data_IF_330509162216
#
_entry.id   IF_330509162216
#
_cell.length_a   1.000
_cell.length_b   1.000
_cell.length_c   1.000
_cell.angle_alpha   90.00
_cell.angle_beta   90.00
_cell.angle_gamma   90.00
#
_symmetry.space_group_name_H-M   'P 1'
#
loop_
_entity.id
_entity.type
_entity.pdbx_description
1 polymer ?
#
# COMPACT_ATOMS: atom_id res chain seq x y z
N UNK A 1 86.23 13.99 -54.27
CA UNK A 1 86.88 14.69 -52.37
C UNK A 1 85.34 14.87 -52.32
N UNK A 2 84.50 14.29 -51.63
CA UNK A 2 83.11 14.11 -50.89
C UNK A 2 83.88 15.00 -49.60
N UNK A 3 83.51 16.33 -49.73
CA UNK A 3 83.37 17.24 -48.30
C UNK A 3 82.15 16.63 -47.66
N UNK A 4 81.83 15.84 -47.03
CA UNK A 4 80.43 15.72 -45.97
C UNK A 4 80.61 16.56 -44.67
N UNK A 5 79.48 17.77 -45.45
CA UNK A 5 79.58 18.99 -44.09
C UNK A 5 78.62 18.21 -43.11
N UNK A 6 79.44 17.71 -41.98
CA UNK A 6 79.07 17.22 -40.98
C UNK A 6 78.20 18.44 -40.14
N UNK A 7 77.22 18.78 -40.43
CA UNK A 7 76.47 19.89 -39.78
C UNK A 7 76.07 19.63 -38.34
N UNK A 8 77.11 20.08 -37.35
CA UNK A 8 76.78 19.62 -36.41
C UNK A 8 75.00 20.51 -35.82
N UNK A 9 74.45 19.37 -35.25
CA UNK A 9 73.15 19.98 -34.76
C UNK A 9 73.06 20.38 -33.17
N UNK A 10 74.28 22.04 -33.06
CA UNK A 10 74.23 22.37 -32.08
C UNK A 10 72.71 22.58 -31.64
N UNK A 11 72.57 21.54 -30.42
CA UNK A 11 71.29 22.08 -29.65
C UNK A 11 72.08 23.60 -29.15
N UNK A 12 71.34 24.34 -29.53
CA UNK A 12 71.69 26.13 -28.82
C UNK A 12 70.96 25.72 -27.29
N UNK A 13 71.47 26.20 -26.20
CA UNK A 13 70.99 26.49 -24.65
C UNK A 13 69.33 27.05 -25.42
N UNK A 14 68.91 27.01 -24.85
CA UNK A 14 67.40 27.35 -24.88
C UNK A 14 67.24 29.02 -24.20
N UNK A 15 67.09 30.10 -24.88
CA UNK A 15 67.04 31.87 -24.66
C UNK A 15 66.59 32.00 -23.22
N UNK A 16 67.29 32.74 -22.76
CA UNK A 16 66.93 32.84 -21.05
C UNK A 16 64.90 33.40 -20.88
N UNK A 17 64.52 33.66 -22.24
CA UNK A 17 63.03 34.51 -22.41
C UNK A 17 62.30 32.75 -22.24
N UNK A 18 62.59 32.02 -23.29
CA UNK A 18 62.09 30.44 -23.21
C UNK A 18 62.16 29.57 -22.03
N UNK A 19 63.48 29.90 -21.78
CA UNK A 19 63.35 29.29 -20.13
C UNK A 19 62.07 29.92 -19.21
N UNK A 20 62.08 31.44 -19.07
CA UNK A 20 60.86 31.70 -17.59
C UNK A 20 60.51 31.33 -18.85
N UNK A 21 59.43 31.24 -19.36
CA UNK A 21 58.12 30.80 -20.45
C UNK A 21 57.96 29.68 -19.94
N UNK A 22 58.71 28.43 -20.33
CA UNK A 22 58.61 26.84 -19.72
C UNK A 22 58.36 26.77 -18.57
N UNK A 23 59.33 27.69 -17.55
CA UNK A 23 59.37 27.97 -16.09
C UNK A 23 57.20 28.06 -16.11
N UNK A 24 57.38 29.27 -16.25
CA UNK A 24 55.55 29.92 -16.03
C UNK A 24 54.89 28.41 -16.30
N UNK A 25 54.60 28.05 -17.95
CA UNK A 25 53.60 26.70 -18.21
C UNK A 25 53.95 25.87 -17.22
N UNK A 26 55.13 25.10 -16.46
CA UNK A 26 55.24 23.75 -15.71
C UNK A 26 54.46 24.52 -14.45
N UNK A 27 54.42 25.47 -13.61
CA UNK A 27 54.30 26.04 -12.82
C UNK A 27 52.22 26.15 -12.84
N UNK A 28 51.68 26.88 -13.93
CA UNK A 28 50.18 26.46 -14.77
C UNK A 28 49.67 25.15 -14.46
N UNK A 29 50.35 24.22 -15.02
CA UNK A 29 50.05 22.77 -15.00
C UNK A 29 50.03 22.17 -13.77
N UNK A 30 51.11 22.61 -13.19
CA UNK A 30 51.05 22.09 -11.66
C UNK A 30 50.18 22.49 -10.66
N UNK A 31 49.58 23.59 -10.86
CA UNK A 31 48.70 24.18 -10.46
C UNK A 31 47.20 23.70 -10.61
N UNK A 32 46.89 23.83 -11.99
CA UNK A 32 46.28 22.78 -12.75
C UNK A 32 45.91 21.34 -12.15
N UNK A 33 46.97 20.52 -12.10
CA UNK A 33 46.92 19.13 -11.26
C UNK A 33 46.19 19.36 -10.03
N UNK A 34 46.79 19.95 -9.44
CA UNK A 34 46.44 20.30 -7.75
C UNK A 34 44.72 20.71 -8.10
N UNK A 35 44.11 21.58 -8.74
CA UNK A 35 43.03 21.81 -8.79
C UNK A 35 41.96 20.04 -9.56
N UNK A 36 42.59 19.77 -10.09
CA UNK A 36 41.64 18.65 -11.21
C UNK A 36 41.94 17.42 -9.90
N UNK A 37 42.92 17.24 -9.07
CA UNK A 37 42.90 16.45 -8.39
C UNK A 37 41.84 16.52 -6.82
N UNK A 38 41.76 18.26 -6.60
CA UNK A 38 40.65 18.55 -5.98
C UNK A 38 39.13 18.48 -6.17
N UNK A 39 38.49 18.48 -7.82
CA UNK A 39 38.01 18.21 -8.02
C UNK A 39 37.59 16.88 -8.12
N UNK A 40 38.47 16.10 -8.70
CA UNK A 40 37.99 14.68 -8.21
C UNK A 40 37.37 14.06 -7.19
N UNK A 41 38.68 14.33 -5.99
CA UNK A 41 38.12 14.45 -4.91
C UNK A 41 36.64 14.49 -4.39
N UNK A 42 35.98 15.64 -4.62
CA UNK A 42 34.95 16.53 -4.56
C UNK A 42 33.71 15.88 -5.55
N UNK A 43 34.02 15.56 -6.78
CA UNK A 43 33.23 14.16 -7.75
C UNK A 43 32.68 12.85 -6.85
N UNK A 44 33.88 12.75 -6.28
CA UNK A 44 33.60 11.59 -5.50
C UNK A 44 32.59 11.34 -4.63
N UNK A 45 33.14 12.04 -3.59
CA UNK A 45 31.93 12.73 -2.50
C UNK A 45 30.97 13.03 -3.11
N UNK A 46 30.21 13.16 -3.88
CA UNK A 46 29.09 13.58 -4.47
C UNK A 46 28.58 12.48 -4.75
N UNK A 47 29.58 11.87 -5.84
CA UNK A 47 28.76 10.35 -6.42
C UNK A 47 28.36 9.73 -5.05
N UNK A 48 29.06 9.30 -3.95
CA UNK A 48 28.74 8.85 -2.84
C UNK A 48 27.42 8.94 -2.01
N UNK A 49 27.21 10.53 -1.80
CA UNK A 49 25.93 11.25 -1.37
C UNK A 49 24.61 10.46 -1.93
N UNK A 50 24.84 11.38 -3.56
CA UNK A 50 24.13 10.52 -4.58
C UNK A 50 23.41 9.18 -4.37
N UNK A 51 24.45 8.04 -4.40
CA UNK A 51 23.99 7.08 -3.99
C UNK A 51 23.19 6.65 -3.00
N UNK A 52 23.71 7.05 -1.69
CA UNK A 52 22.80 7.10 -0.01
C UNK A 52 21.46 7.60 -0.27
N UNK A 53 21.21 9.28 -1.12
CA UNK A 53 19.93 9.70 -1.20
C UNK A 53 19.19 8.93 -2.59
N UNK A 54 19.75 8.01 -3.16
CA UNK A 54 18.57 7.03 -4.17
C UNK A 54 18.61 5.60 -2.76
N UNK A 55 19.59 5.18 -2.69
CA UNK A 55 18.99 4.44 -1.34
C UNK A 55 17.96 4.48 -0.93
N UNK A 56 18.15 5.85 -0.24
CA UNK A 56 16.92 5.91 1.01
C UNK A 56 15.42 6.82 0.45
N UNK A 57 15.67 6.75 -1.28
CA UNK A 57 14.12 7.51 -1.77
C UNK A 57 13.99 5.98 -2.06
N UNK A 58 14.61 4.46 -2.60
CA UNK A 58 13.97 3.71 -2.67
C UNK A 58 13.53 2.95 -1.45
N UNK A 59 14.05 3.24 -0.04
CA UNK A 59 13.39 2.31 1.44
C UNK A 59 12.41 3.31 1.17
N UNK A 60 11.95 4.87 1.09
CA UNK A 60 10.31 4.97 1.00
C UNK A 60 9.59 4.66 0.17
N UNK A 61 10.41 4.87 -0.88
CA UNK A 61 9.27 4.04 -2.44
C UNK A 61 8.58 2.98 -1.44
N UNK A 62 9.48 2.25 -0.74
CA UNK A 62 8.82 0.73 -0.29
C UNK A 62 7.98 0.87 0.38
N UNK A 63 8.24 2.02 2.11
CA UNK A 63 7.88 1.85 3.04
C UNK A 63 5.87 2.72 2.44
N UNK A 64 5.87 3.26 1.33
CA UNK A 64 4.85 3.89 1.19
C UNK A 64 4.10 2.84 0.37
N UNK A 65 4.05 2.00 -0.47
CA UNK A 65 3.87 0.88 -0.90
C UNK A 65 3.13 -0.03 -0.09
N UNK A 66 4.32 -1.06 1.12
CA UNK A 66 3.12 -1.12 2.40
C UNK A 66 2.46 -0.61 2.74
N UNK A 67 2.46 0.91 2.95
CA UNK A 67 1.15 1.87 3.52
C UNK A 67 0.09 1.96 2.55
N UNK A 68 0.11 1.91 1.18
CA UNK A 68 -0.68 1.88 0.24
C UNK A 68 -1.36 0.62 0.07
N UNK A 69 -0.74 -0.53 0.68
CA UNK A 69 -1.18 -2.09 0.36
C UNK A 69 -2.09 -1.83 1.84
N UNK A 70 -1.83 -1.75 3.02
CA UNK A 70 -2.25 -1.78 4.07
C UNK A 70 -3.85 -0.83 3.98
N UNK A 71 -3.48 0.22 3.82
CA UNK A 71 -4.98 1.01 3.58
C UNK A 71 -5.83 0.46 2.68
N UNK A 72 -5.56 -0.57 1.63
CA UNK A 72 -6.34 -1.19 0.68
C UNK A 72 -6.94 -2.13 1.18
N UNK A 73 -6.42 -2.70 2.23
CA UNK A 73 -7.13 -4.10 3.24
C UNK A 73 -7.64 -3.46 4.00
N UNK A 74 -7.08 -2.17 4.59
CA UNK A 74 -8.16 -1.81 5.54
C UNK A 74 -9.61 -1.50 5.17
N UNK A 75 -9.50 -0.61 4.31
CA UNK A 75 -10.92 0.04 2.74
C UNK A 75 -11.72 -1.64 2.68
N UNK A 76 -11.19 -2.42 1.98
CA UNK A 76 -11.77 -3.95 1.98
C UNK A 76 -12.60 -4.63 3.28
N UNK A 77 -11.81 -4.65 4.09
CA UNK A 77 -12.32 -5.23 5.59
C UNK A 77 -13.53 -4.08 5.70
N UNK A 78 -13.58 -2.70 5.90
CA UNK A 78 -14.58 -2.15 6.17
C UNK A 78 -15.76 -1.91 5.19
N UNK A 79 -15.30 -2.31 4.31
CA UNK A 79 -16.45 -2.47 3.00
C UNK A 79 -17.02 -4.39 3.29
N UNK A 80 -16.02 -5.46 3.95
CA UNK A 80 -16.64 -6.13 4.53
C UNK A 80 -18.13 -6.51 5.72
N UNK A 81 -17.35 -5.47 6.70
CA UNK A 81 -18.02 -5.33 7.78
C UNK A 81 -19.45 -4.36 7.74
N UNK A 82 -19.38 -3.27 6.52
CA UNK A 82 -20.35 -2.54 5.96
C UNK A 82 -21.57 -3.87 5.05
N UNK A 83 -21.36 -4.46 4.35
CA UNK A 83 -22.04 -5.30 3.55
C UNK A 83 -22.62 -6.13 4.79
N UNK A 84 -21.95 -6.89 5.90
CA UNK A 84 -22.65 -7.58 6.80
C UNK A 84 -23.23 -6.99 7.69
N UNK A 85 -23.30 -5.39 7.95
CA UNK A 85 -24.24 -4.69 8.63
C UNK A 85 -25.55 -4.49 7.62
N UNK A 86 -25.17 -4.14 6.44
CA UNK A 86 -26.55 -4.01 5.79
C UNK A 86 -27.17 -5.36 5.37
N UNK A 87 -26.87 -6.93 5.67
CA UNK A 87 -27.17 -8.09 5.42
C UNK A 87 -28.17 -7.52 6.84
N UNK A 88 -27.20 -7.80 8.00
CA UNK A 88 -28.46 -7.52 9.55
C UNK A 88 -29.23 -6.65 9.44
N UNK A 89 -29.38 -5.25 8.92
CA UNK A 89 -30.49 -4.22 9.07
C UNK A 89 -31.17 -4.77 7.73
N UNK A 90 -31.23 -5.49 6.97
CA UNK A 90 -32.18 -5.75 5.75
C UNK A 90 -33.32 -7.02 6.16
N UNK A 91 -34.87 -6.38 5.96
CA UNK A 91 -35.66 -7.34 6.47
C UNK A 91 -35.56 -8.82 5.40
N UNK A 92 -35.60 -9.37 6.40
CA UNK A 92 -35.09 -11.57 6.14
C UNK A 92 -36.15 -12.19 5.01
N UNK A 93 -37.78 -11.30 4.79
CA UNK A 93 -38.21 -11.53 3.39
C UNK A 93 -38.48 -10.92 2.93
N UNK A 94 -38.40 -10.03 2.21
CA UNK A 94 -38.15 -9.13 1.11
C UNK A 94 -36.96 -9.10 0.83
N UNK A 95 -35.95 -8.80 1.76
CA UNK A 95 -34.16 -8.18 1.57
C UNK A 95 -34.15 -6.90 0.44
N UNK A 96 -35.22 -6.07 0.69
CA UNK A 96 -35.22 -4.66 -0.15
C UNK A 96 -35.23 -3.60 0.44
N UNK A 97 -35.63 -3.59 1.98
CA UNK A 97 -36.35 -2.37 2.73
C UNK A 97 -35.58 -2.78 4.07
N UNK A 98 -34.89 -1.57 5.06
CA UNK A 98 -34.12 -1.94 6.65
C UNK A 98 -35.35 -2.76 7.05
N UNK A 99 -34.82 -3.23 8.09
CA UNK A 99 -35.53 -3.85 9.52
C UNK A 99 -36.06 -2.57 10.59
N UNK A 100 -37.20 -2.55 10.49
CA UNK A 100 -37.67 -1.54 11.58
C UNK A 100 -37.49 -2.35 13.27
N UNK A 101 -37.00 -1.14 13.59
CA UNK A 101 -36.90 -1.38 15.12
C UNK A 101 -38.34 -1.50 15.88
N UNK A 102 -39.49 -2.28 15.34
CA UNK A 102 -40.61 -2.42 16.25
C UNK A 102 -40.71 -3.04 17.66
N UNK A 103 -41.01 -2.89 18.94
CA UNK A 103 -40.80 -3.32 20.02
C UNK A 103 -41.72 -4.61 19.53
N UNK A 104 -41.11 -5.54 19.17
CA UNK A 104 -41.93 -7.07 19.47
C UNK A 104 -40.93 -7.62 21.03
N UNK A 105 -41.87 -8.48 21.78
CA UNK A 105 -40.95 -9.28 23.04
C UNK A 105 -40.14 -9.76 22.58
N UNK A 106 -40.06 -9.96 21.07
CA UNK A 106 -38.64 -11.23 21.14
C UNK A 106 -37.83 -9.89 20.37
N UNK A 107 -36.45 -10.17 20.96
CA UNK A 107 -35.23 -9.34 19.79
C UNK A 107 -35.17 -10.05 18.48
N UNK A 108 -35.86 -10.41 17.88
CA UNK A 108 -36.03 -11.02 16.53
C UNK A 108 -36.57 -10.25 15.56
N UNK A 109 -35.80 -8.44 15.39
CA UNK A 109 -36.10 -8.00 14.16
C UNK A 109 -35.86 -8.75 12.81
N UNK A 110 -36.55 -8.95 12.48
CA UNK A 110 -36.98 -9.53 11.19
C UNK A 110 -37.55 -9.38 9.77
N UNK A 111 -38.45 -8.10 10.14
CA UNK A 111 -39.02 -7.77 9.36
C UNK A 111 -38.92 -6.00 8.80
N UNK A 112 -39.35 -5.70 7.66
CA UNK A 112 -39.87 -4.51 6.95
C UNK A 112 -41.15 -3.91 7.56
N UNK A 113 -41.46 -2.86 7.40
CA UNK A 113 -43.33 -2.66 7.88
C UNK A 113 -43.88 -3.41 7.57
N UNK A 114 -43.75 -2.91 5.99
CA UNK A 114 -44.57 -4.28 4.73
C UNK A 114 -44.92 -5.40 5.01
N UNK A 115 -43.57 -5.98 4.92
CA UNK A 115 -43.58 -7.60 5.19
C UNK A 115 -44.20 -7.84 6.45
N UNK A 116 -44.21 -6.83 7.61
CA UNK A 116 -45.00 -7.00 8.78
C UNK A 116 -46.66 -6.74 8.73
N UNK A 117 -47.05 -5.69 7.68
CA UNK A 117 -47.93 -6.02 7.80
C UNK A 117 -48.98 -6.97 7.02
N UNK A 118 -48.14 -7.22 5.58
CA UNK A 118 -48.63 -8.34 4.74
C UNK A 118 -48.75 -10.07 5.65
N UNK A 119 -48.08 -10.09 6.81
CA UNK A 119 -47.93 -11.36 7.66
C UNK A 119 -49.45 -10.88 8.70
N UNK A 120 -49.86 -9.82 9.43
CA UNK A 120 -50.66 -9.61 10.27
C UNK A 120 -52.09 -9.60 9.56
N UNK A 121 -52.38 -9.31 8.49
CA UNK A 121 -53.64 -9.39 7.38
C UNK A 121 -53.86 -11.14 7.17
N UNK A 122 -52.50 -12.17 6.92
CA UNK A 122 -52.84 -13.42 6.90
C UNK A 122 -52.82 -14.36 7.94
N UNK A 123 -51.64 -13.92 8.97
CA UNK A 123 -52.19 -14.88 10.65
C UNK A 123 -52.96 -14.31 11.51
N UNK A 124 -53.69 -12.97 11.57
CA UNK A 124 -54.35 -12.38 12.41
C UNK A 124 -53.48 -11.83 13.52
N UNK A 125 -52.27 -12.42 13.77
CA UNK A 125 -51.59 -12.01 15.41
C UNK A 125 -49.98 -11.63 14.14
N UNK A 126 -49.45 -10.55 14.77
CA UNK A 126 -48.06 -9.62 14.82
C UNK A 126 -47.01 -10.67 16.07
N UNK A 127 -46.93 -12.04 14.96
CA UNK A 127 -45.44 -12.83 15.72
C UNK A 127 -44.68 -13.04 14.88
N UNK A 128 -43.45 -12.93 15.56
CA UNK A 128 -41.79 -13.46 15.30
C UNK A 128 -42.12 -14.49 14.64
N UNK A 129 -41.59 -14.60 12.97
CA UNK A 129 -41.86 -16.35 12.68
C UNK A 129 -40.21 -17.22 13.17
N UNK A 130 -39.18 -16.40 13.90
CA UNK A 130 -38.41 -17.54 14.59
C UNK A 130 -39.04 -17.49 15.70
N UNK A 131 -40.02 -17.21 16.58
CA UNK A 131 -40.90 -17.39 17.70
C UNK A 131 -41.72 -18.64 17.35
N UNK A 132 -42.89 -18.24 16.17
CA UNK A 132 -43.54 -18.96 15.87
C UNK A 132 -43.72 -20.46 15.87
N UNK A 133 -42.45 -20.68 15.21
CA UNK A 133 -42.18 -21.70 14.49
C UNK A 133 -41.46 -22.71 15.87
N UNK A 134 -41.50 -21.93 17.05
CA UNK A 134 -40.81 -22.67 17.85
C UNK A 134 -41.84 -23.37 18.69
N UNK A 135 -42.99 -22.44 18.85
CA UNK A 135 -44.69 -22.84 19.77
C UNK A 135 -44.94 -23.67 19.16
N UNK A 136 -45.18 -24.04 17.47
CA UNK A 136 -45.81 -25.36 16.88
C UNK A 136 -44.91 -26.57 17.35
N UNK A 137 -44.08 -26.88 17.69
CA UNK A 137 -42.73 -27.73 17.56
C UNK A 137 -42.85 -28.43 18.87
N UNK A 138 -43.82 -27.84 19.88
CA UNK A 138 -43.38 -28.40 21.49
C UNK A 138 -44.81 -29.20 21.76
N UNK A 139 -45.41 -29.06 20.54
CA UNK A 139 -46.75 -29.59 20.83
C UNK A 139 -47.12 -31.34 20.06
N UNK A 140 -46.16 -31.70 19.30
CA UNK A 140 -45.49 -32.91 18.72
C UNK A 140 -45.02 -33.93 19.60
N UNK A 141 -44.59 -34.27 20.58
CA UNK A 141 -43.53 -34.84 21.35
C UNK A 141 -44.24 -35.66 22.60
N UNK A 142 -45.68 -35.14 22.60
CA UNK A 142 -46.00 -35.69 24.28
C UNK A 142 -47.64 -36.95 23.57
N UNK A 143 -47.71 -37.69 22.25
CA UNK A 143 -48.21 -38.73 22.60
C UNK A 143 -47.62 -40.05 21.97
N UNK A 144 -47.04 -40.71 22.88
CA UNK A 144 -47.15 -42.16 22.68
C UNK A 144 -46.45 -42.75 23.88
N UNK A 145 -47.66 -42.65 24.95
CA UNK A 145 -47.66 -43.81 25.83
C UNK A 145 -48.73 -44.49 25.25
N UNK A 146 -48.11 -45.97 24.98
CA UNK A 146 -49.13 -47.08 24.59
C UNK A 146 -48.25 -48.18 25.06
N UNK A 147 -49.11 -48.45 26.04
CA UNK A 147 -48.97 -49.69 26.89
C UNK A 147 -48.97 -50.95 25.86
N UNK A 148 -47.74 -52.04 26.19
CA UNK A 148 -48.30 -52.86 26.03
C UNK A 148 -48.01 -54.18 27.14
N UNK A 149 -48.80 -54.91 27.31
CA UNK A 149 -48.52 -55.77 28.45
C UNK A 149 -48.21 -57.73 27.91
N UNK A 150 -47.13 -58.21 28.13
CA UNK A 150 -46.65 -59.34 28.53
C UNK A 150 -45.86 -59.70 28.75
#
# INVERSE_FOLDING_TARGET
MLVAAMSNSGEEAPSLDEFHILASQRQLYERNLKDVRALMVEYEMKVLECRRTEEEHRDLIREIQVAKDIELEEKRNIFKQLDVFKMFSMCHICNTQTRNAMKLSCTHFTRCEKCLELSKRWSGIQACLMCRDRDQQTDLDDDSDIHDSV
#
